data_IF_241494847101
#
_entry.id   IF_241494847101
#
_cell.length_a   1.000
_cell.length_b   1.000
_cell.length_c   1.000
_cell.angle_alpha   90.00
_cell.angle_beta   90.00
_cell.angle_gamma   90.00
#
_symmetry.space_group_name_H-M   'P 1'
#
loop_
_entity.id
_entity.type
_entity.pdbx_description
1 polymer ?
#
# COMPACT_ATOMS: atom_id res chain seq x y z
N UNK A 1 -8.12 -15.49 36.85
CA UNK A 1 -6.83 -15.36 36.72
C UNK A 1 -6.59 -14.12 35.71
N UNK A 2 -5.50 -13.20 36.04
CA UNK A 2 -5.00 -12.44 34.90
C UNK A 2 -4.04 -13.17 34.49
N UNK A 3 -4.35 -12.51 33.30
CA UNK A 3 -3.91 -12.81 31.89
C UNK A 3 -2.43 -12.87 31.32
N UNK A 4 -1.27 -13.46 31.55
CA UNK A 4 0.17 -12.94 31.43
C UNK A 4 0.29 -11.63 30.90
N UNK A 5 1.01 -10.65 31.53
CA UNK A 5 2.11 -9.24 30.83
C UNK A 5 2.16 -9.57 29.08
N UNK A 6 2.97 -10.71 29.32
CA UNK A 6 3.87 -11.34 27.66
C UNK A 6 2.83 -12.13 26.99
N UNK A 7 1.40 -12.62 27.01
CA UNK A 7 0.28 -12.98 26.27
C UNK A 7 -0.43 -12.01 25.80
N UNK A 8 -0.68 -10.74 26.94
CA UNK A 8 -1.40 -9.42 26.14
C UNK A 8 -0.47 -9.05 25.32
N UNK A 9 0.94 -8.48 25.09
CA UNK A 9 1.49 -8.06 24.37
C UNK A 9 2.07 -9.09 23.52
N UNK A 10 1.77 -9.92 23.20
CA UNK A 10 1.65 -11.09 21.79
C UNK A 10 0.30 -10.83 21.28
N UNK A 11 -0.70 -10.86 22.17
CA UNK A 11 -1.91 -10.67 20.87
C UNK A 11 -2.10 -9.16 20.18
N UNK A 12 -1.48 -8.35 21.49
CA UNK A 12 -1.73 -6.70 20.74
C UNK A 12 -1.07 -6.74 19.66
N UNK A 13 0.45 -7.53 19.46
CA UNK A 13 1.22 -7.08 18.24
C UNK A 13 0.34 -8.01 17.30
N UNK A 14 -0.35 -9.32 17.25
CA UNK A 14 -0.60 -10.33 16.31
C UNK A 14 -2.20 -9.38 15.74
N UNK A 15 -3.01 -8.60 16.94
CA UNK A 15 -4.36 -7.78 16.09
C UNK A 15 -3.17 -6.38 15.25
N UNK A 16 -2.36 -5.88 15.64
CA UNK A 16 -1.52 -5.10 15.34
C UNK A 16 -1.18 -5.18 13.91
N UNK A 17 -0.56 -6.43 13.58
CA UNK A 17 -0.47 -6.88 12.33
C UNK A 17 -1.45 -7.60 11.55
N UNK A 18 -2.37 -7.84 12.08
CA UNK A 18 -3.81 -7.83 11.11
C UNK A 18 -4.64 -7.09 10.97
N UNK A 19 -4.40 -6.12 11.77
CA UNK A 19 -4.77 -4.65 11.00
C UNK A 19 -4.02 -3.83 9.76
N UNK A 20 -2.77 -4.16 9.54
CA UNK A 20 -1.68 -3.79 8.85
C UNK A 20 -2.18 -4.76 7.67
N UNK A 21 -2.43 -5.82 7.91
CA UNK A 21 -2.62 -6.77 6.46
C UNK A 21 -3.92 -6.35 6.00
N UNK A 22 -4.97 -6.12 6.89
CA UNK A 22 -5.94 -5.69 6.31
C UNK A 22 -6.00 -4.65 5.49
N UNK A 23 -5.48 -3.30 6.35
CA UNK A 23 -5.50 -1.96 5.86
C UNK A 23 -4.85 -2.15 4.26
N UNK A 24 -3.82 -2.84 4.39
CA UNK A 24 -2.67 -3.29 3.16
C UNK A 24 -3.82 -3.59 1.95
N UNK A 25 -4.58 -4.81 2.40
CA UNK A 25 -5.25 -5.37 1.30
C UNK A 25 -6.25 -4.77 0.42
N UNK A 26 -7.08 -3.81 1.42
CA UNK A 26 -8.20 -2.30 1.32
C UNK A 26 -7.35 -1.98 0.22
N UNK A 27 -6.22 -1.26 0.63
CA UNK A 27 -5.61 -0.39 -0.31
C UNK A 27 -5.02 -0.95 -1.69
N UNK A 28 -4.42 -1.97 -1.38
CA UNK A 28 -3.80 -2.45 -2.80
C UNK A 28 -4.96 -2.85 -3.64
N UNK A 29 -6.26 -3.35 -3.11
CA UNK A 29 -7.74 -3.48 -3.79
C UNK A 29 -8.10 -2.20 -4.72
N UNK A 30 -8.11 -0.85 -4.16
CA UNK A 30 -8.11 0.18 -4.26
C UNK A 30 -7.74 0.70 -5.52
N UNK A 31 -6.49 0.63 -5.10
CA UNK A 31 -5.27 0.86 -6.34
C UNK A 31 -5.52 0.10 -7.25
N UNK A 32 -5.53 -1.49 -7.05
CA UNK A 32 -6.34 -2.00 -8.66
C UNK A 32 -7.36 -1.21 -9.87
N UNK A 33 -8.50 -0.88 -8.53
CA UNK A 33 -9.43 0.04 -9.57
C UNK A 33 -8.82 1.01 -10.04
N UNK A 34 -8.28 1.76 -9.25
CA UNK A 34 -7.96 3.04 -9.97
C UNK A 34 -7.12 3.00 -11.35
N UNK A 35 -6.17 2.06 -11.22
CA UNK A 35 -5.65 1.19 -12.23
C UNK A 35 -5.83 0.79 -13.24
N UNK A 36 -7.22 -0.09 -13.32
CA UNK A 36 -8.21 -0.84 -14.39
C UNK A 36 -9.02 0.51 -14.74
N UNK A 37 -9.43 1.78 -14.15
CA UNK A 37 -10.30 2.28 -14.36
C UNK A 37 -9.34 3.62 -15.14
N UNK A 38 -8.28 4.22 -15.01
CA UNK A 38 -7.25 4.80 -15.85
C UNK A 38 -7.14 3.93 -17.12
N UNK A 39 -6.67 2.88 -16.95
CA UNK A 39 -6.10 1.87 -18.23
C UNK A 39 -6.76 1.68 -19.01
N UNK A 40 -8.00 1.89 -19.06
CA UNK A 40 -8.93 1.65 -20.23
C UNK A 40 -10.26 2.78 -20.26
N UNK A 41 -10.22 4.12 -19.02
CA UNK A 41 -10.59 5.67 -20.25
C UNK A 41 -9.91 6.50 -20.39
N UNK A 42 -9.07 6.63 -19.10
CA UNK A 42 -8.37 7.49 -19.38
C UNK A 42 -6.63 7.52 -20.17
N UNK A 43 -6.53 7.38 -21.64
CA UNK A 43 -5.57 6.56 -22.26
C UNK A 43 -4.90 5.62 -21.88
N UNK A 44 -4.58 4.97 -20.76
CA UNK A 44 -3.56 4.49 -20.06
C UNK A 44 -3.03 3.32 -20.75
N UNK A 45 -3.60 2.86 -21.78
CA UNK A 45 -2.89 1.58 -22.83
C UNK A 45 -1.73 2.35 -23.44
N UNK A 46 -1.48 3.80 -23.98
CA UNK A 46 -0.63 4.40 -24.39
C UNK A 46 0.55 4.79 -23.68
N UNK A 47 0.73 4.38 -22.09
CA UNK A 47 1.65 4.48 -21.08
C UNK A 47 2.51 3.10 -21.07
N UNK A 48 1.07 2.29 -21.24
CA UNK A 48 1.64 0.69 -20.83
C UNK A 48 0.96 -0.21 -21.58
N UNK A 49 1.19 -0.93 -22.65
CA UNK A 49 0.56 -2.14 -23.22
C UNK A 49 -0.53 -2.63 -22.35
N UNK A 50 -0.35 -2.90 -21.34
CA UNK A 50 -0.83 -3.96 -20.10
C UNK A 50 -0.90 -3.35 -19.00
N UNK A 51 -1.59 -3.44 -17.89
CA UNK A 51 -2.19 -3.24 -16.33
C UNK A 51 -0.86 -3.78 -15.71
N UNK A 52 -0.24 -2.91 -14.93
CA UNK A 52 1.26 -3.31 -14.27
C UNK A 52 0.68 -3.99 -13.03
N UNK A 53 1.38 -5.19 -12.91
CA UNK A 53 0.82 -6.30 -11.85
C UNK A 53 1.74 -5.94 -10.68
N UNK A 54 2.67 -5.39 -9.91
CA UNK A 54 3.36 -5.43 -9.09
C UNK A 54 2.66 -3.93 -8.25
N UNK A 55 2.77 -4.07 -7.11
CA UNK A 55 2.06 -2.08 -6.07
C UNK A 55 2.75 -0.86 -6.91
N UNK A 56 4.77 -1.21 -6.99
CA UNK A 56 5.85 -0.68 -7.15
C UNK A 56 5.34 0.01 -8.82
N UNK A 57 5.07 -1.13 -9.65
CA UNK A 57 4.79 -0.34 -11.02
C UNK A 57 3.37 0.43 -11.37
N UNK A 58 2.03 -0.55 -10.51
CA UNK A 58 1.25 0.45 -10.43
C UNK A 58 1.07 2.23 -9.89
N UNK A 59 1.87 2.28 -8.62
CA UNK A 59 1.71 3.77 -8.43
C UNK A 59 2.98 4.52 -9.47
N UNK A 60 3.98 3.62 -9.68
CA UNK A 60 4.84 4.57 -11.42
C UNK A 60 3.60 5.02 -12.13
N UNK A 61 3.47 3.95 -12.44
CA UNK A 61 2.02 4.46 -14.26
C UNK A 61 1.31 5.19 -13.54
N UNK A 62 0.75 5.27 -12.29
CA UNK A 62 -0.33 6.68 -11.83
C UNK A 62 0.40 8.18 -11.65
N UNK A 63 2.15 7.94 -11.41
CA UNK A 63 2.96 8.88 -11.06
C UNK A 63 2.94 9.17 -12.45
N UNK A 64 3.40 8.58 -13.70
CA UNK A 64 3.59 8.95 -15.03
C UNK A 64 2.11 9.32 -15.28
N UNK A 65 1.44 8.87 -15.23
CA UNK A 65 0.05 9.55 -15.93
C UNK A 65 -0.22 10.41 -15.85
N UNK A 66 -0.39 11.05 -14.52
CA UNK A 66 -0.55 12.57 -13.89
C UNK A 66 0.36 13.18 -14.90
N UNK A 67 1.73 13.03 -15.33
CA UNK A 67 2.42 13.74 -16.04
C UNK A 67 2.57 13.86 -17.32
N UNK A 68 2.21 12.83 -18.32
CA UNK A 68 2.18 12.60 -19.51
C UNK A 68 0.88 12.75 -20.12
N UNK A 69 0.27 12.66 -19.47
CA UNK A 69 -1.70 12.41 -19.87
C UNK A 69 -2.29 13.54 -19.26
N UNK A 70 -2.97 14.32 -20.15
CA UNK A 70 -3.43 15.80 -19.71
C UNK A 70 -4.99 15.05 -18.93
N UNK A 71 -5.43 13.98 -19.63
CA UNK A 71 -6.75 13.17 -18.93
C UNK A 71 -6.64 13.00 -17.68
N UNK A 72 -5.00 12.73 -17.29
CA UNK A 72 -5.16 12.51 -16.02
C UNK A 72 -4.76 13.41 -14.91
N UNK A 73 -4.65 14.63 -15.31
CA UNK A 73 -4.05 16.21 -14.86
C UNK A 73 -4.89 15.99 -13.42
N UNK A 74 -6.30 15.80 -13.28
CA UNK A 74 -7.09 15.73 -12.29
C UNK A 74 -6.44 14.78 -10.83
N UNK A 75 -5.65 13.84 -11.22
CA UNK A 75 -5.20 13.13 -10.65
C UNK A 75 -4.05 14.20 -9.65
N UNK A 76 -3.66 14.86 -10.01
CA UNK A 76 -2.45 16.10 -9.46
C UNK A 76 -2.24 16.25 -8.00
N UNK A 77 -3.40 16.46 -7.56
CA UNK A 77 -3.55 16.29 -6.34
C UNK A 77 -3.14 15.38 -5.46
N UNK A 78 -3.12 14.06 -5.53
CA UNK A 78 -2.73 12.83 -5.04
C UNK A 78 -1.55 12.37 -5.13
N UNK A 79 -0.68 13.37 -6.47
CA UNK A 79 0.73 12.52 -6.37
C UNK A 79 1.83 12.31 -4.93
N UNK A 80 1.60 13.04 -3.82
CA UNK A 80 1.93 13.05 -2.53
C UNK A 80 1.59 11.99 -2.19
N UNK A 81 0.62 11.00 -2.36
CA UNK A 81 -0.17 9.66 -1.17
C UNK A 81 0.59 9.05 -2.15
N UNK A 82 0.94 9.16 -3.63
CA UNK A 82 1.38 7.78 -4.66
C UNK A 82 3.18 7.75 -3.92
N UNK A 83 3.72 8.72 -3.58
CA UNK A 83 4.98 8.72 -3.53
C UNK A 83 4.83 8.20 -1.73
N UNK A 84 3.88 8.84 -0.92
CA UNK A 84 3.68 7.89 0.87
C UNK A 84 3.32 6.57 0.60
N UNK A 85 2.65 6.41 -0.26
CA UNK A 85 2.47 4.58 -0.46
C UNK A 85 3.77 3.88 -0.91
N UNK A 86 4.69 4.41 -1.69
CA UNK A 86 5.79 4.03 -2.30
C UNK A 86 6.55 2.94 -0.98
N UNK A 87 7.08 4.79 -0.14
CA UNK A 87 7.71 4.19 0.75
C UNK A 87 7.39 3.19 2.07
N UNK A 88 5.78 3.23 2.81
CA UNK A 88 5.22 2.11 3.39
C UNK A 88 5.42 0.76 2.22
N UNK A 89 5.05 0.97 1.26
CA UNK A 89 5.27 -0.84 0.59
C UNK A 89 6.58 -1.33 0.74
N UNK A 90 7.60 -0.65 0.88
CA UNK A 90 8.71 -1.30 1.82
C UNK A 90 9.23 -1.76 3.21
N UNK A 91 8.16 -0.88 4.37
CA UNK A 91 7.93 -1.20 5.20
C UNK A 91 6.92 -2.50 5.42
N UNK A 92 5.74 -2.56 4.67
CA UNK A 92 5.05 -3.47 4.34
C UNK A 92 5.69 -4.68 4.54
N UNK A 93 6.57 -4.97 3.71
CA UNK A 93 7.35 -6.05 3.06
C UNK A 93 8.00 -7.12 4.12
N UNK A 94 8.76 -5.53 5.49
CA UNK A 94 8.86 -6.28 6.33
C UNK A 94 8.24 -7.21 7.86
N UNK A 95 7.03 -6.20 7.41
CA UNK A 95 5.88 -6.76 8.69
C UNK A 95 5.20 -7.32 8.20
N UNK A 96 4.92 -8.01 6.83
CA UNK A 96 3.78 -8.90 6.21
C UNK A 96 4.73 -10.27 6.03
N UNK A 97 5.71 -10.11 5.44
CA UNK A 97 6.49 -11.26 4.80
C UNK A 97 7.93 -11.51 5.48
N UNK A 98 8.58 -10.61 6.80
CA UNK A 98 9.34 -11.09 7.65
C UNK A 98 8.91 -12.09 8.34
N UNK A 99 9.87 -12.67 9.52
CA UNK A 99 9.40 -13.64 10.15
C UNK A 99 9.69 -12.93 12.06
N UNK A 100 8.70 -12.85 12.19
CA UNK A 100 9.29 -12.16 14.19
C UNK A 100 9.77 -12.77 14.77
N UNK A 101 11.12 -12.71 14.74
CA UNK A 101 11.56 -13.99 15.84
C UNK A 101 11.78 -13.30 17.18
N UNK A 102 11.62 -12.11 17.65
CA UNK A 102 11.81 -11.82 18.73
C UNK A 102 10.88 -10.41 19.37
N UNK A 103 10.27 -10.66 20.61
CA UNK A 103 9.45 -9.78 21.06
C UNK A 103 10.09 -9.58 22.75
N UNK A 104 10.78 -8.12 22.64
CA UNK A 104 11.51 -7.65 23.78
C UNK A 104 11.01 -6.94 24.92
N UNK A 105 10.90 -6.45 25.89
CA UNK A 105 10.44 -6.14 27.14
C UNK A 105 10.21 -4.46 26.77
N UNK A 106 11.07 -3.78 26.40
CA UNK A 106 11.32 -2.39 25.76
C UNK A 106 10.44 -2.05 24.31
N UNK A 107 9.23 -3.26 24.33
CA UNK A 107 8.26 -2.88 23.10
C UNK A 107 8.57 -2.61 21.74
N UNK A 108 10.46 -3.41 21.34
CA UNK A 108 10.84 -3.52 20.07
C UNK A 108 10.42 -4.89 19.46
N UNK A 109 10.29 -4.94 17.99
CA UNK A 109 9.89 -6.19 17.82
C UNK A 109 11.36 -6.71 16.49
N UNK A 110 11.50 -7.68 16.59
CA UNK A 110 12.83 -7.95 15.65
C UNK A 110 12.15 -8.86 14.24
N UNK A 111 12.54 -8.86 13.28
CA UNK A 111 12.05 -9.84 12.31
C UNK A 111 13.38 -10.02 11.47
N UNK A 112 13.34 -11.04 10.78
CA UNK A 112 14.32 -11.49 9.69
C UNK A 112 13.61 -11.76 8.68
N UNK A 113 14.31 -11.29 7.16
CA UNK A 113 13.92 -11.60 6.06
C UNK A 113 14.89 -11.82 5.42
N UNK A 114 14.45 -13.08 4.50
CA UNK A 114 15.36 -12.99 2.92
C UNK A 114 14.98 -11.77 1.76
N UNK A 115 17.14 -11.58 1.50
CA UNK A 115 16.47 -10.36 0.74
C UNK A 115 16.90 -11.49 -0.67
N UNK A 116 15.93 -10.96 -1.33
CA UNK A 116 16.04 -11.35 -2.53
C UNK A 116 16.59 -10.00 -3.76
N UNK A 117 16.94 -9.22 -3.35
CA UNK A 117 17.77 -8.03 -4.05
C UNK A 117 18.95 -8.40 -4.47
N UNK A 118 19.42 -9.89 -4.10
CA UNK A 118 21.07 -10.02 -4.05
C UNK A 118 21.61 -11.25 -4.87
N UNK A 119 22.60 -11.32 -5.50
CA UNK A 119 22.83 -12.73 -6.15
C UNK A 119 23.18 -13.71 -5.52
N UNK A 120 23.26 -13.77 -3.76
CA UNK A 120 23.86 -14.56 -2.97
C UNK A 120 22.30 -14.63 -1.94
N UNK A 121 21.39 -15.21 -1.28
CA UNK A 121 20.51 -15.33 -0.58
C UNK A 121 21.43 -14.83 0.53
N UNK A 122 20.73 -13.40 1.38
CA UNK A 122 21.60 -12.83 2.68
C UNK A 122 20.14 -12.66 3.65
N UNK A 123 20.20 -12.69 4.91
CA UNK A 123 19.24 -13.02 5.69
C UNK A 123 19.47 -11.66 6.72
N UNK A 124 18.57 -10.77 6.25
CA UNK A 124 18.33 -9.06 6.88
C UNK A 124 17.80 -9.22 7.97
N UNK A 125 18.09 -8.67 9.09
CA UNK A 125 17.07 -8.52 10.18
C UNK A 125 16.94 -6.59 10.50
N UNK A 126 15.62 -6.58 10.77
CA UNK A 126 15.14 -5.23 11.76
C UNK A 126 14.64 -5.14 12.70
N UNK A 127 14.62 -4.57 13.11
CA UNK A 127 14.12 -4.05 14.63
C UNK A 127 13.29 -2.86 14.42
N UNK A 128 11.64 -2.83 14.90
CA UNK A 128 10.67 -2.03 14.68
C UNK A 128 10.30 -2.14 16.25
N UNK A 129 9.99 -0.40 16.57
CA UNK A 129 9.04 -0.15 17.83
C UNK A 129 7.56 -0.29 17.42
N UNK A 130 7.62 -1.02 18.32
CA UNK A 130 5.89 -1.57 18.35
C UNK A 130 4.70 -0.35 18.07
N UNK A 131 4.69 1.34 18.47
CA UNK A 131 4.18 2.24 18.22
C UNK A 131 4.12 2.65 16.41
N UNK A 132 5.56 2.29 16.61
CA UNK A 132 5.68 2.66 15.02
C UNK A 132 4.59 2.02 13.80
N UNK A 133 4.48 1.02 14.08
CA UNK A 133 4.20 -0.25 13.35
C UNK A 133 2.55 0.22 13.37
N UNK A 134 2.01 0.54 14.77
CA UNK A 134 0.94 1.05 15.01
C UNK A 134 0.04 2.10 13.72
N UNK A 135 1.57 3.51 14.26
CA UNK A 135 1.59 4.51 13.63
C UNK A 135 1.33 3.90 11.91
N UNK A 136 2.19 2.89 11.06
CA UNK A 136 2.06 2.77 10.27
C UNK A 136 0.62 1.99 9.56
N UNK A 137 0.25 1.10 10.48
CA UNK A 137 -1.12 0.87 10.19
C UNK A 137 -2.22 1.59 9.86
N UNK A 138 -1.83 2.73 10.77
CA UNK A 138 -2.92 4.18 10.70
C UNK A 138 -2.89 4.90 9.46
N UNK A 139 -1.67 5.31 8.99
CA UNK A 139 -0.95 5.92 7.96
C UNK A 139 -1.75 5.32 6.63
N UNK A 140 -1.79 3.50 6.67
CA UNK A 140 -1.78 2.86 5.16
C UNK A 140 -3.27 3.23 5.63
N UNK A 141 -4.46 2.86 6.42
CA UNK A 141 -5.44 3.23 6.62
C UNK A 141 -6.34 4.06 5.77
N UNK A 142 -5.33 5.40 6.10
CA UNK A 142 -6.09 6.78 6.07
C UNK A 142 -5.41 6.65 4.73
N UNK A 143 -4.74 6.43 3.77
CA UNK A 143 -4.32 6.18 2.64
C UNK A 143 -5.61 5.31 1.66
N UNK A 144 -5.52 4.55 2.29
CA UNK A 144 -7.20 3.57 1.69
C UNK A 144 -8.14 4.46 1.67
N UNK A 145 -8.36 5.26 2.93
CA UNK A 145 -9.85 5.99 2.21
C UNK A 145 -9.11 7.32 1.67
N UNK A 146 -8.51 7.90 1.62
CA UNK A 146 -8.00 9.18 0.58
C UNK A 146 -8.28 8.59 -1.02
N UNK A 147 -7.77 7.14 -1.28
CA UNK A 147 -7.35 6.36 -2.57
C UNK A 147 -8.79 5.80 -2.86
N UNK A 148 -9.88 5.30 -1.79
CA UNK A 148 -11.30 5.49 -2.21
C UNK A 148 -11.90 6.50 -2.31
N UNK A 149 -11.69 7.61 -2.80
CA UNK A 149 -12.44 9.26 -3.12
C UNK A 149 -11.67 9.21 -4.34
N UNK A 150 -10.38 9.13 -4.63
CA UNK A 150 -10.18 9.30 -6.06
C UNK A 150 -10.46 8.21 -6.76
N UNK A 151 -10.91 6.55 -6.27
CA UNK A 151 -12.10 5.83 -7.25
C UNK A 151 -13.15 5.87 -7.55
N UNK A 152 -13.94 7.11 -6.13
CA UNK A 152 -15.30 7.37 -6.62
C UNK A 152 -15.31 8.48 -7.83
N UNK A 153 -13.96 9.47 -7.44
CA UNK A 153 -13.99 10.70 -8.55
C UNK A 153 -13.76 10.20 -10.11
N UNK A 154 -12.80 9.11 -10.08
CA UNK A 154 -12.65 8.20 -11.48
C UNK A 154 -13.87 7.93 -12.22
N UNK A 155 -14.69 6.83 -11.13
CA UNK A 155 -16.08 6.56 -11.46
C UNK A 155 -17.29 7.23 -11.85
N UNK A 156 -17.40 8.43 -11.50
CA UNK A 156 -17.82 9.53 -11.94
C UNK A 156 -17.73 10.17 -13.26
N UNK A 157 -16.04 10.20 -13.55
CA UNK A 157 -15.60 10.97 -14.63
C UNK A 157 -16.11 10.32 -15.90
N UNK A 158 -16.03 8.81 -15.48
CA UNK A 158 -16.25 7.75 -16.38
C UNK A 158 -18.07 7.35 -16.94
N UNK A 159 -18.63 8.01 -15.68
CA UNK A 159 -20.41 7.84 -16.26
C UNK A 159 -20.76 8.76 -17.28
N UNK A 160 -19.84 10.20 -16.98
CA UNK A 160 -20.08 11.14 -17.93
C UNK A 160 -19.75 10.59 -19.11
N UNK A 161 -18.89 10.08 -19.51
CA UNK A 161 -17.64 9.75 -20.92
C UNK A 161 -19.11 8.54 -21.53
N UNK A 162 -19.53 8.11 -20.70
CA UNK A 162 -20.50 7.01 -21.24
C UNK A 162 -21.88 7.15 -21.95
N UNK A 163 -22.46 8.20 -21.46
CA UNK A 163 -23.55 9.27 -21.65
C UNK A 163 -23.33 9.98 -22.68
N UNK A 164 -21.98 10.42 -23.54
CA UNK A 164 -21.60 11.05 -24.35
C UNK A 164 -21.31 10.33 -25.72
N UNK A 165 -21.98 9.13 -25.84
CA UNK A 165 -21.43 8.43 -27.27
C UNK A 165 -22.67 7.54 -27.02
N UNK A 166 -23.43 7.56 -26.73
CA UNK A 166 -25.21 7.30 -26.68
C UNK A 166 -26.24 7.93 -27.28
#
# INVERSE_FOLDING_TARGET
MSEDINTQRRRAIAECIGRLTLSWSYLELIVDGCISLTHIYFEGKSLEDRRPKTFSAKLKYLIEGVKEKKQMEFLSPYLPYFEQMSELADYRNWLLHGHLVKINDDQTLQFLRQSIKVKAPKIECKTFVFDEIQKYTQEIHELGVIMRELMDKLLEVTEFVGDSEA
#
